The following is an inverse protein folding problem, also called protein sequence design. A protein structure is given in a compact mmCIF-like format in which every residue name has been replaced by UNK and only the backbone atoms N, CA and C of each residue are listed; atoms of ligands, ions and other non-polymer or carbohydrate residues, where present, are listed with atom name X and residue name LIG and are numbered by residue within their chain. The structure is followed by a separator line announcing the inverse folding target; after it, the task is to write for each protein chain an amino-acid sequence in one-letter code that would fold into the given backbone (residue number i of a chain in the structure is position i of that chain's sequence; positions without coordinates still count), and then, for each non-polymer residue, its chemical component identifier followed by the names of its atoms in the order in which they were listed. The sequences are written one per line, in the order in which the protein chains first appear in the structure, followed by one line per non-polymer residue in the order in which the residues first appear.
data_IF_669618394014
#
_entry.id   IF_669618394014
#
_cell.length_a   1.000
_cell.length_b   1.000
_cell.length_c   1.000
_cell.angle_alpha   90.00
_cell.angle_beta   90.00
_cell.angle_gamma   90.00
#
_symmetry.space_group_name_H-M   'P 1'
#
loop_
_entity.id
_entity.type
_entity.pdbx_description
1 polymer ?
#
# COMPACT_ATOMS: atom_id res chain seq x y z
N UNK A 1 -52.29 20.02 -22.83
CA UNK A 1 -51.61 20.39 -21.95
C UNK A 1 -51.50 19.25 -21.12
N UNK A 2 -50.08 19.36 -20.91
CA UNK A 2 -49.55 18.36 -20.31
C UNK A 2 -49.39 19.08 -18.32
N UNK A 3 -50.58 18.58 -17.73
CA UNK A 3 -50.72 18.86 -16.34
C UNK A 3 -49.85 18.30 -15.40
N UNK A 4 -48.83 17.50 -15.53
CA UNK A 4 -47.88 16.47 -14.98
C UNK A 4 -46.45 17.23 -14.27
N UNK A 5 -46.76 17.70 -13.22
CA UNK A 5 -45.47 18.24 -12.94
C UNK A 5 -46.13 19.59 -11.82
N UNK A 6 -47.38 20.17 -12.32
CA UNK A 6 -47.53 21.98 -11.96
C UNK A 6 -47.89 22.05 -10.95
N UNK A 7 -48.61 21.21 -9.71
CA UNK A 7 -48.68 20.99 -8.45
C UNK A 7 -47.31 21.29 -7.56
N UNK A 8 -46.45 19.74 -7.71
CA UNK A 8 -45.27 19.72 -8.00
C UNK A 8 -44.21 20.68 -7.80
N UNK A 9 -44.60 21.67 -8.61
CA UNK A 9 -43.14 22.77 -9.18
C UNK A 9 -43.39 24.09 -8.04
N UNK A 10 -45.06 24.36 -7.58
CA UNK A 10 -45.41 25.02 -6.59
C UNK A 10 -44.55 24.69 -5.48
N UNK A 11 -44.57 23.36 -4.43
CA UNK A 11 -43.57 23.20 -3.25
C UNK A 11 -42.21 23.20 -3.90
N UNK A 12 -41.73 23.43 -4.64
CA UNK A 12 -40.19 22.73 -4.82
C UNK A 12 -39.23 23.54 -3.96
N UNK A 13 -40.03 25.00 -3.95
CA UNK A 13 -38.88 26.20 -2.86
C UNK A 13 -39.04 25.85 -1.61
N UNK A 14 -39.98 25.13 -1.04
CA UNK A 14 -40.18 24.55 0.22
C UNK A 14 -39.56 22.85 0.74
N UNK A 15 -39.52 22.49 -0.49
CA UNK A 15 -39.30 21.14 -0.25
C UNK A 15 -37.50 20.72 0.17
N UNK A 16 -36.67 21.55 0.73
CA UNK A 16 -35.53 22.16 1.74
C UNK A 16 -35.71 21.59 2.68
N UNK A 17 -37.15 21.21 3.85
CA UNK A 17 -36.96 20.66 4.62
C UNK A 17 -37.51 19.03 4.52
N UNK A 18 -38.24 18.98 3.64
CA UNK A 18 -38.07 17.20 2.81
C UNK A 18 -36.85 16.62 2.97
N UNK A 19 -35.85 17.56 2.10
CA UNK A 19 -34.93 16.65 2.27
C UNK A 19 -34.06 16.65 3.40
N UNK A 20 -34.05 17.95 4.64
CA UNK A 20 -33.38 17.78 5.95
C UNK A 20 -33.98 16.38 6.88
N UNK A 21 -35.16 16.62 6.36
CA UNK A 21 -35.70 15.10 7.29
C UNK A 21 -35.25 13.74 6.67
N UNK A 22 -35.32 13.40 5.62
CA UNK A 22 -34.76 12.16 5.03
C UNK A 22 -33.30 11.86 5.37
N UNK A 23 -32.06 13.30 5.20
CA UNK A 23 -31.08 13.17 5.46
C UNK A 23 -30.68 12.49 6.91
N UNK A 24 -31.68 13.00 7.48
CA UNK A 24 -31.42 12.87 9.48
C UNK A 24 -31.92 11.68 9.73
N UNK A 25 -32.97 10.88 9.16
CA UNK A 25 -33.77 9.79 8.91
C UNK A 25 -32.63 8.63 8.41
N UNK A 26 -31.65 8.99 7.53
CA UNK A 26 -31.06 8.19 6.90
C UNK A 26 -29.39 8.18 8.11
N UNK A 27 -29.47 8.85 8.64
CA UNK A 27 -28.25 9.12 9.37
C UNK A 27 -28.52 8.10 10.45
N UNK A 28 -29.59 8.60 11.00
CA UNK A 28 -29.95 7.57 12.25
C UNK A 28 -30.51 6.14 11.83
N UNK A 29 -30.94 5.95 10.79
CA UNK A 29 -30.58 4.51 10.09
C UNK A 29 -29.15 4.00 9.85
N UNK A 30 -28.32 4.82 9.25
CA UNK A 30 -27.22 4.71 8.99
C UNK A 30 -26.45 3.74 10.54
N UNK A 31 -26.20 4.67 11.55
CA UNK A 31 -25.88 4.54 13.01
C UNK A 31 -26.00 3.41 13.47
N UNK A 32 -28.06 3.09 13.44
CA UNK A 32 -28.14 2.05 14.06
C UNK A 32 -27.58 0.78 13.20
N UNK A 33 -27.68 0.35 12.14
CA UNK A 33 -27.30 -0.39 10.89
C UNK A 33 -25.88 -0.45 11.62
N UNK A 34 -24.95 0.12 12.08
CA UNK A 34 -23.55 0.37 11.95
C UNK A 34 -23.87 -0.30 13.71
N UNK A 35 -24.14 -0.33 14.64
CA UNK A 35 -24.66 -0.70 16.05
C UNK A 35 -24.81 -2.27 16.01
N UNK A 36 -25.99 -2.87 15.10
CA UNK A 36 -26.02 -3.98 14.67
C UNK A 36 -25.27 -4.63 14.21
N UNK A 37 -24.15 -4.24 13.68
CA UNK A 37 -23.46 -5.12 12.53
C UNK A 37 -22.62 -6.32 13.44
N UNK A 38 -22.34 -7.19 13.16
CA UNK A 38 -21.85 -8.34 13.75
C UNK A 38 -20.29 -8.73 13.03
N UNK A 39 -20.19 -8.11 12.20
CA UNK A 39 -19.45 -8.40 11.42
C UNK A 39 -18.46 -9.49 11.27
N UNK A 40 -19.32 -10.14 11.07
CA UNK A 40 -19.56 -11.43 10.48
C UNK A 40 -20.42 -11.98 9.39
N UNK A 41 -20.34 -12.80 8.49
CA UNK A 41 -20.87 -13.22 7.39
C UNK A 41 -21.81 -14.56 7.85
N UNK A 42 -22.94 -14.78 7.28
CA UNK A 42 -23.64 -16.18 8.04
C UNK A 42 -23.02 -17.37 7.51
N UNK A 43 -23.19 -18.36 7.38
CA UNK A 43 -22.14 -19.43 7.35
C UNK A 43 -22.93 -20.27 5.92
N UNK A 44 -22.51 -19.98 4.62
CA UNK A 44 -23.01 -20.48 3.29
C UNK A 44 -23.56 -19.42 3.35
N UNK A 45 -23.29 -17.99 2.96
CA UNK A 45 -23.80 -16.97 2.18
C UNK A 45 -22.44 -16.68 0.83
N UNK A 46 -23.15 -16.87 -0.17
CA UNK A 46 -22.53 -17.19 -1.51
C UNK A 46 -21.91 -15.58 -1.88
N UNK A 47 -21.88 -14.49 -1.14
CA UNK A 47 -21.06 -13.36 -1.63
C UNK A 47 -20.29 -12.66 -0.35
N UNK A 48 -19.88 -13.04 0.68
CA UNK A 48 -19.40 -13.08 1.65
C UNK A 48 -19.34 -11.24 1.77
N UNK A 49 -20.19 -10.83 2.02
CA UNK A 49 -20.35 -9.25 2.24
C UNK A 49 -21.14 -9.31 3.73
N UNK A 50 -21.37 -8.20 3.71
CA UNK A 50 -21.91 -7.52 5.32
C UNK A 50 -23.16 -7.02 5.22
N UNK A 51 -24.17 -7.59 5.89
CA UNK A 51 -25.46 -7.89 5.81
C UNK A 51 -25.76 -5.65 6.10
N UNK A 52 -25.43 -4.87 6.84
CA UNK A 52 -25.41 -3.43 6.54
C UNK A 52 -25.68 -3.08 5.16
N UNK A 53 -24.64 -3.43 4.32
CA UNK A 53 -24.46 -3.23 3.15
C UNK A 53 -25.75 -3.19 2.31
N UNK A 54 -26.49 -4.46 2.24
CA UNK A 54 -27.50 -4.77 1.15
C UNK A 54 -29.09 -3.43 2.50
N UNK A 55 -28.47 -3.48 3.72
CA UNK A 55 -29.48 -2.87 4.02
C UNK A 55 -29.97 -1.07 3.87
N UNK A 56 -28.34 -0.65 3.73
CA UNK A 56 -28.16 0.59 3.62
C UNK A 56 -28.99 1.21 1.91
N UNK A 57 -28.36 0.40 1.10
CA UNK A 57 -28.78 0.74 -0.22
C UNK A 57 -30.18 0.27 -0.21
N UNK A 58 -30.79 -0.30 0.52
CA UNK A 58 -32.46 -0.87 0.87
C UNK A 58 -32.85 0.90 1.35
N UNK A 59 -32.67 0.91 2.36
CA UNK A 59 -33.10 2.25 2.83
C UNK A 59 -32.72 3.03 1.78
N UNK A 60 -31.67 3.73 0.87
CA UNK A 60 -31.74 4.59 -0.13
C UNK A 60 -32.40 4.19 -0.67
N UNK A 61 -33.07 3.17 -1.56
CA UNK A 61 -33.43 3.08 -2.61
C UNK A 61 -35.45 3.72 -2.18
N UNK A 62 -36.03 3.14 -1.10
CA UNK A 62 -37.12 3.11 -0.02
C UNK A 62 -37.10 4.72 -0.18
N UNK A 63 -36.14 5.75 0.24
CA UNK A 63 -36.21 7.10 0.38
C UNK A 63 -36.24 7.97 -1.36
N UNK A 64 -35.77 6.94 -2.42
CA UNK A 64 -35.28 7.43 -3.51
C UNK A 64 -37.04 7.52 -4.58
N UNK A 65 -37.62 5.86 -4.09
CA UNK A 65 -39.03 5.70 -4.38
C UNK A 65 -39.83 6.75 -3.79
N UNK A 66 -39.95 7.28 -2.75
CA UNK A 66 -41.15 8.11 -1.50
C UNK A 66 -40.47 9.52 -2.75
N UNK A 67 -39.22 9.70 -2.88
CA UNK A 67 -39.24 11.09 -3.46
C UNK A 67 -39.38 11.08 -4.52
N UNK A 68 -39.23 10.69 -5.79
CA UNK A 68 -39.37 10.68 -7.07
C UNK A 68 -41.33 10.29 -7.38
N UNK A 69 -41.71 10.12 -6.38
CA UNK A 69 -43.42 10.10 -7.21
C UNK A 69 -43.52 11.31 -6.43
N UNK A 70 -43.04 12.14 -5.81
CA UNK A 70 -43.37 13.59 -5.58
C UNK A 70 -42.65 14.53 -6.57
N UNK A 71 -41.39 14.55 -6.62
CA UNK A 71 -41.25 15.32 -7.85
C UNK A 71 -39.61 14.92 -8.31
N UNK A 72 -39.20 15.26 -9.76
CA UNK A 72 -38.18 14.55 -10.39
C UNK A 72 -36.79 16.08 -10.38
N UNK A 73 -37.48 17.03 -9.70
CA UNK A 73 -36.22 18.13 -10.24
C UNK A 73 -35.64 18.03 -9.04
N UNK A 74 -35.28 19.49 -8.21
CA UNK A 74 -34.14 20.20 -7.88
C UNK A 74 -34.29 19.12 -6.70
N UNK A 75 -35.30 19.16 -5.77
CA UNK A 75 -35.40 17.84 -4.78
C UNK A 75 -34.78 16.84 -4.85
N UNK A 76 -35.48 16.20 -5.58
CA UNK A 76 -34.70 14.83 -6.02
C UNK A 76 -33.13 14.67 -6.11
N UNK A 77 -32.92 15.95 -6.71
CA UNK A 77 -31.23 16.57 -7.12
C UNK A 77 -30.52 16.92 -5.67
N UNK A 78 -31.11 17.36 -5.04
CA UNK A 78 -30.26 17.53 -3.21
C UNK A 78 -30.55 16.17 -2.64
N UNK A 79 -31.62 15.03 -2.75
CA UNK A 79 -31.91 14.07 -1.99
C UNK A 79 -30.66 12.69 -2.56
N UNK A 80 -30.45 13.11 -3.93
CA UNK A 80 -29.02 12.04 -4.36
C UNK A 80 -27.60 12.47 -3.92
N UNK A 81 -27.19 14.21 -3.55
CA UNK A 81 -26.44 14.74 -2.91
C UNK A 81 -26.55 14.12 -1.45
N UNK A 82 -27.40 13.60 -0.85
CA UNK A 82 -27.62 13.16 0.66
C UNK A 82 -27.24 11.54 0.73
N UNK A 83 -28.05 10.97 -0.55
CA UNK A 83 -27.08 9.72 -0.71
C UNK A 83 -25.65 9.56 -0.69
N UNK A 84 -25.09 10.81 -1.64
CA UNK A 84 -24.01 10.29 -1.46
C UNK A 84 -22.72 10.83 0.00
N UNK A 85 -23.48 11.75 0.14
CA UNK A 85 -23.24 11.70 2.13
C UNK A 85 -23.16 10.55 2.60
N UNK A 86 -24.44 9.68 2.82
CA UNK A 86 -24.75 8.67 3.62
C UNK A 86 -23.61 7.59 2.82
N UNK A 87 -23.71 7.44 1.67
CA UNK A 87 -22.67 6.40 1.26
C UNK A 87 -21.18 6.78 1.62
N UNK A 88 -20.89 7.74 1.65
CA UNK A 88 -19.42 8.42 1.90
C UNK A 88 -19.30 8.05 3.49
N UNK A 89 -20.19 8.43 4.62
CA UNK A 89 -20.23 8.39 5.83
C UNK A 89 -20.25 6.72 5.83
N UNK A 90 -20.84 5.98 5.14
CA UNK A 90 -20.97 4.02 5.40
C UNK A 90 -19.40 3.89 5.14
N UNK A 91 -19.18 4.07 4.22
CA UNK A 91 -17.65 4.21 3.63
C UNK A 91 -16.29 4.41 4.76
N UNK A 92 -16.32 5.43 5.69
CA UNK A 92 -15.75 6.31 6.48
C UNK A 92 -16.04 4.54 7.70
N UNK A 93 -17.14 4.63 7.99
CA UNK A 93 -17.58 3.83 9.40
C UNK A 93 -16.88 2.73 8.69
N UNK A 94 -16.62 1.64 8.04
CA UNK A 94 -16.23 0.76 7.75
C UNK A 94 -14.45 0.81 7.72
N UNK A 95 -13.93 2.09 7.33
CA UNK A 95 -12.12 2.39 7.17
C UNK A 95 -12.05 2.04 8.87
N UNK A 96 -12.42 2.80 9.41
CA UNK A 96 -12.81 2.93 11.11
C UNK A 96 -12.78 1.62 11.54
N UNK A 97 -13.09 0.35 11.30
CA UNK A 97 -13.29 -0.52 11.78
C UNK A 97 -11.94 -1.75 11.60
N UNK A 98 -11.29 -1.26 10.56
CA UNK A 98 -9.95 -2.10 10.15
C UNK A 98 -8.67 -1.74 11.41
N UNK A 99 -8.21 -2.98 11.82
CA UNK A 99 -7.25 -2.86 12.33
C UNK A 99 -6.05 -1.90 12.40
N UNK A 100 -5.73 -1.18 13.49
CA UNK A 100 -4.84 0.15 13.34
C UNK A 100 -3.47 -0.73 13.93
N UNK A 101 -2.27 -0.30 13.57
CA UNK A 101 -1.31 -0.25 14.54
C UNK A 101 -1.03 0.22 15.78
N UNK A 102 -0.13 -0.47 16.46
CA UNK A 102 -0.36 0.32 17.88
C UNK A 102 0.38 1.96 17.47
N UNK A 103 0.34 2.54 18.17
CA UNK A 103 1.15 4.26 18.23
C UNK A 103 0.74 4.66 19.55
N UNK A 104 1.89 5.23 19.94
CA UNK A 104 1.94 6.14 20.94
C UNK A 104 3.27 5.67 22.05
N UNK A 105 3.54 6.15 22.79
CA UNK A 105 5.19 6.22 23.71
C UNK A 105 5.46 4.77 24.13
N UNK A 106 4.31 3.94 24.41
CA UNK A 106 4.38 2.21 24.61
C UNK A 106 5.26 1.82 23.56
N UNK A 107 4.39 2.13 22.33
CA UNK A 107 4.60 1.17 21.05
C UNK A 107 5.91 1.50 20.57
N UNK A 108 6.33 2.45 20.88
CA UNK A 108 8.03 3.16 20.46
C UNK A 108 8.60 2.46 21.24
N UNK A 109 8.69 2.50 22.44
CA UNK A 109 9.27 1.83 23.43
C UNK A 109 9.56 0.25 23.13
N UNK A 110 8.45 -0.36 23.05
CA UNK A 110 8.66 -1.78 22.95
C UNK A 110 8.67 -2.14 21.26
N UNK A 111 9.19 -1.39 20.46
CA UNK A 111 9.22 -1.35 19.03
C UNK A 111 8.60 -2.13 18.03
N UNK A 112 6.96 -1.74 18.53
CA UNK A 112 5.45 -2.37 18.39
C UNK A 112 4.85 -0.73 17.46
N UNK A 113 5.39 0.02 17.52
CA UNK A 113 5.14 1.16 16.57
C UNK A 113 4.93 1.21 15.19
N UNK A 114 3.59 1.12 15.02
CA UNK A 114 3.38 0.90 13.41
C UNK A 114 2.93 -1.10 13.06
N UNK A 115 2.95 -1.77 13.99
CA UNK A 115 2.70 -3.11 14.21
C UNK A 115 1.21 -3.39 13.46
N UNK A 116 0.79 -4.02 13.01
CA UNK A 116 -0.42 -4.31 13.22
C UNK A 116 -0.75 -5.67 13.74
N UNK A 117 -1.20 -6.39 14.71
CA UNK A 117 -1.55 -7.68 14.73
C UNK A 117 -2.95 -7.99 14.34
N UNK A 118 -3.12 -9.48 13.98
CA UNK A 118 -4.78 -9.48 13.43
C UNK A 118 -4.51 -10.95 13.67
N UNK A 119 -5.63 -11.09 14.48
CA UNK A 119 -6.20 -12.69 14.73
C UNK A 119 -7.00 -13.22 13.42
N UNK A 120 -7.09 -14.21 13.42
CA UNK A 120 -7.77 -15.35 12.34
C UNK A 120 -9.21 -14.42 12.02
N UNK A 121 -9.67 -14.05 13.41
CA UNK A 121 -11.24 -13.63 12.88
C UNK A 121 -10.67 -11.82 12.55
N UNK A 122 -10.23 -10.95 12.70
CA UNK A 122 -10.00 -9.88 12.05
C UNK A 122 -8.86 -10.25 10.80
N UNK A 123 -8.74 -11.08 10.26
CA UNK A 123 -8.41 -11.38 9.03
C UNK A 123 -9.60 -11.53 8.22
N UNK A 124 -10.58 -12.80 8.66
CA UNK A 124 -11.81 -12.96 7.89
C UNK A 124 -13.17 -11.45 8.00
N UNK A 125 -12.84 -10.95 9.01
CA UNK A 125 -13.37 -9.07 9.12
C UNK A 125 -13.24 -8.72 7.94
N UNK A 126 -12.12 -8.05 7.90
CA UNK A 126 -11.24 -7.10 6.82
C UNK A 126 -11.44 -7.84 5.51
N UNK A 127 -11.20 -9.37 4.84
CA UNK A 127 -11.99 -9.57 3.44
C UNK A 127 -13.36 -9.56 3.75
N UNK A 128 -14.43 -9.44 4.92
CA UNK A 128 -15.74 -9.02 4.41
C UNK A 128 -15.68 -7.74 4.47
N UNK A 129 -15.07 -6.78 4.63
CA UNK A 129 -14.99 -5.30 4.57
C UNK A 129 -14.51 -4.63 2.93
N UNK A 130 -13.89 -5.96 2.34
CA UNK A 130 -12.97 -5.51 1.01
C UNK A 130 -14.23 -6.04 0.36
N UNK A 131 -14.96 -7.10 0.29
CA UNK A 131 -16.08 -7.71 -0.64
C UNK A 131 -17.50 -6.54 -0.47
N UNK A 132 -17.45 -6.30 0.59
CA UNK A 132 -18.41 -5.45 0.99
C UNK A 132 -18.44 -3.49 0.30
N UNK A 133 -17.42 -3.36 0.24
CA UNK A 133 -16.60 -2.09 -0.33
C UNK A 133 -16.60 -2.38 -1.77
N UNK A 134 -16.86 -3.22 -2.35
CA UNK A 134 -16.49 -3.65 -3.49
C UNK A 134 -17.98 -3.23 -4.31
N UNK A 135 -18.73 -4.51 -3.25
CA UNK A 135 -20.68 -4.33 -3.44
C UNK A 135 -20.86 -3.01 -4.01
N UNK A 136 -20.29 -2.24 -2.74
CA UNK A 136 -21.07 -0.52 -2.30
C UNK A 136 -20.27 0.30 -3.45
N UNK A 137 -19.31 -0.05 -4.05
CA UNK A 137 -18.43 0.75 -4.97
C UNK A 137 -19.30 0.45 -6.61
N UNK A 138 -19.72 -0.75 -6.83
CA UNK A 138 -20.06 -1.10 -7.66
C UNK A 138 -21.77 -0.33 -7.34
N UNK A 139 -22.64 -0.96 -6.44
CA UNK A 139 -23.83 -0.47 -6.51
C UNK A 139 -24.04 0.96 -6.37
N UNK A 140 -23.23 1.47 -6.02
CA UNK A 140 -23.53 3.26 -6.09
C UNK A 140 -23.08 3.58 -7.48
N UNK A 141 -22.73 3.08 -8.32
CA UNK A 141 -22.44 3.43 -10.13
C UNK A 141 -23.87 3.07 -10.39
N UNK A 142 -24.48 2.44 -10.13
CA UNK A 142 -25.80 1.33 -10.90
C UNK A 142 -26.92 2.28 -9.99
N UNK A 143 -26.43 3.13 -9.02
CA UNK A 143 -27.32 3.96 -8.54
C UNK A 143 -27.70 4.88 -8.76
N UNK A 144 -26.77 5.27 -9.38
CA UNK A 144 -26.29 6.68 -10.09
C UNK A 144 -27.09 6.36 -11.68
N UNK A 145 -26.69 5.69 -12.59
CA UNK A 145 -27.54 5.41 -13.43
C UNK A 145 -28.97 5.33 -13.45
N UNK A 146 -29.63 4.99 -12.51
CA UNK A 146 -31.16 4.73 -12.01
C UNK A 146 -31.62 6.27 -11.57
N UNK A 147 -30.88 7.16 -11.04
CA UNK A 147 -30.88 8.23 -10.60
C UNK A 147 -31.48 9.11 -11.93
N UNK A 148 -30.33 8.71 -12.54
CA UNK A 148 -30.35 9.91 -13.94
C UNK A 148 -31.45 9.60 -14.89
N UNK A 149 -31.88 8.51 -15.09
CA UNK A 149 -32.81 7.87 -16.00
C UNK A 149 -34.05 8.44 -15.42
N UNK A 150 -34.45 9.05 -14.05
CA UNK A 150 -36.12 9.27 -13.32
C UNK A 150 -35.61 10.73 -13.08
N UNK A 151 -34.60 11.62 -13.09
CA UNK A 151 -34.19 12.83 -12.84
C UNK A 151 -34.84 13.17 -14.28
N UNK A 152 -35.38 14.91 -13.99
CA UNK A 152 -35.10 15.76 -15.08
C UNK A 152 -34.05 16.05 -15.81
N UNK A 153 -33.93 16.12 -16.96
CA UNK A 153 -32.91 16.59 -17.96
C UNK A 153 -31.83 17.32 -17.44
N UNK A 154 -32.38 18.72 -16.92
CA UNK A 154 -31.23 19.84 -16.13
C UNK A 154 -30.18 19.10 -14.90
N UNK A 155 -30.65 17.88 -14.69
CA UNK A 155 -29.65 17.54 -13.39
C UNK A 155 -29.20 16.21 -13.98
N UNK A 156 -29.79 15.73 -14.80
CA UNK A 156 -29.06 13.88 -15.06
C UNK A 156 -27.35 14.03 -15.36
N UNK A 157 -26.93 15.17 -16.04
CA UNK A 157 -25.34 15.43 -16.36
C UNK A 157 -24.65 15.61 -15.07
N UNK A 158 -25.42 16.07 -14.43
CA UNK A 158 -24.84 16.01 -12.97
C UNK A 158 -24.94 14.89 -11.81
N UNK A 159 -25.60 14.18 -12.29
CA UNK A 159 -25.85 12.77 -11.14
C UNK A 159 -24.36 11.52 -11.62
N UNK A 160 -23.62 11.97 -10.39
CA UNK A 160 -22.08 11.36 -10.57
C UNK A 160 -22.05 10.27 -9.23
N UNK A 161 -21.35 9.54 -9.12
CA UNK A 161 -20.97 8.68 -7.97
C UNK A 161 -19.63 8.67 -7.86
N UNK A 162 -18.91 9.43 -8.96
CA UNK A 162 -17.11 8.63 -8.20
C UNK A 162 -16.46 9.05 -7.68
N UNK A 163 -16.91 10.28 -7.15
CA UNK A 163 -16.32 10.38 -5.90
C UNK A 163 -16.62 9.44 -4.44
N UNK A 164 -17.76 8.76 -4.62
CA UNK A 164 -18.43 7.66 -3.05
C UNK A 164 -17.62 6.42 -3.61
N UNK A 165 -17.50 6.68 -5.29
CA UNK A 165 -16.59 4.97 -5.72
C UNK A 165 -15.39 5.21 -5.36
N UNK A 166 -14.34 6.38 -5.00
CA UNK A 166 -13.09 6.58 -4.72
C UNK A 166 -12.88 6.35 -3.62
N UNK A 167 -14.15 6.73 -2.54
CA UNK A 167 -13.74 6.45 -1.13
C UNK A 167 -13.86 4.75 -0.77
N UNK A 168 -15.03 4.42 -1.55
CA UNK A 168 -15.00 2.77 -1.39
C UNK A 168 -13.56 1.88 -1.97
N UNK A 169 -13.40 2.28 -2.70
CA UNK A 169 -11.69 1.98 -3.42
C UNK A 169 -10.61 2.17 -2.37
N UNK A 170 -10.75 3.38 -1.80
CA UNK A 170 -9.87 3.83 -0.90
C UNK A 170 -10.18 2.46 0.30
N UNK A 171 -11.10 2.61 0.93
CA UNK A 171 -11.52 1.25 2.05
C UNK A 171 -10.70 0.21 1.27
N UNK A 172 -10.87 -0.85 0.62
CA UNK A 172 -10.53 -1.96 -0.50
C UNK A 172 -8.93 -1.89 -0.47
N UNK A 173 -8.59 -0.85 -1.04
CA UNK A 173 -6.95 -0.65 -0.58
C UNK A 173 -6.25 -0.46 0.45
N UNK A 174 -7.26 -0.06 1.52
CA UNK A 174 -6.91 0.17 2.80
C UNK A 174 -6.59 -1.54 3.76
N UNK A 175 -7.96 -2.16 3.37
CA UNK A 175 -8.00 -3.57 3.87
C UNK A 175 -6.89 -4.49 3.48
N UNK A 176 -6.66 -4.26 2.06
CA UNK A 176 -6.05 -5.16 1.58
C UNK A 176 -4.29 -4.76 2.43
N UNK A 177 -4.06 -3.91 2.28
CA UNK A 177 -2.57 -3.17 2.86
C UNK A 177 -2.86 -3.63 4.27
N UNK A 178 -3.78 -3.75 4.99
CA UNK A 178 -3.82 -4.21 6.46
C UNK A 178 -4.07 -5.60 6.71
N UNK A 179 -4.64 -6.51 5.37
CA UNK A 179 -4.16 -7.98 5.59
C UNK A 179 -2.64 -8.11 5.44
N UNK A 180 -1.92 -7.29 4.71
CA UNK A 180 -0.44 -7.33 4.30
C UNK A 180 0.52 -7.24 5.60
N UNK A 181 0.12 -6.25 5.78
CA UNK A 181 0.92 -5.94 7.74
C UNK A 181 0.66 -6.76 8.18
N UNK A 182 -0.63 -7.34 8.25
CA UNK A 182 -0.99 -8.45 9.58
C UNK A 182 0.16 -9.50 9.75
N UNK A 183 0.12 -9.70 8.22
CA UNK A 183 1.31 -11.08 7.79
C UNK A 183 2.54 -10.89 8.18
N UNK A 184 2.92 -9.70 7.64
CA UNK A 184 4.25 -8.84 7.84
C UNK A 184 4.55 -9.45 9.64
N UNK A 185 3.49 -8.74 10.13
CA UNK A 185 3.66 -8.39 11.84
C UNK A 185 4.18 -10.18 12.17
N UNK A 186 3.29 -11.23 11.89
CA UNK A 186 4.00 -12.54 12.10
C UNK A 186 5.03 -12.84 11.42
N UNK A 187 5.36 -12.49 10.21
CA UNK A 187 6.99 -12.67 9.35
C UNK A 187 7.91 -12.33 10.46
N UNK A 188 7.91 -10.80 10.68
CA UNK A 188 8.79 -10.25 11.88
C UNK A 188 9.15 -10.98 12.94
N UNK A 189 8.36 -11.43 13.28
CA UNK A 189 9.00 -12.23 14.54
C UNK A 189 9.34 -13.76 14.47
N UNK A 190 9.61 -14.25 13.14
CA UNK A 190 10.05 -15.17 12.84
C UNK A 190 11.57 -14.78 12.15
N UNK A 191 11.35 -13.44 11.65
CA UNK A 191 12.71 -12.66 11.27
C UNK A 191 13.76 -12.75 12.29
N UNK A 192 13.02 -12.10 13.78
CA UNK A 192 13.24 -11.99 15.01
C UNK A 192 14.30 -13.48 15.48
N UNK A 193 13.49 -14.40 15.52
CA UNK A 193 14.06 -15.70 15.55
C UNK A 193 15.18 -16.81 15.10
N UNK A 194 15.16 -16.20 13.49
CA UNK A 194 15.96 -16.14 12.76
C UNK A 194 17.47 -15.45 13.38
N UNK A 195 17.64 -14.14 13.71
CA UNK A 195 18.55 -13.17 14.14
C UNK A 195 19.26 -13.85 15.29
N UNK A 196 18.55 -14.62 16.14
CA UNK A 196 18.64 -15.28 17.31
C UNK A 196 19.18 -17.06 17.13
N UNK A 197 19.40 -17.42 16.19
CA UNK A 197 20.14 -18.46 15.91
C UNK A 197 21.62 -18.58 15.89
N UNK A 198 22.42 -19.12 16.46
CA UNK A 198 23.69 -19.02 17.00
C UNK A 198 24.48 -19.49 15.51
N UNK A 199 24.69 -18.85 14.49
CA UNK A 199 25.35 -18.75 12.99
C UNK A 199 26.28 -18.66 13.34
N UNK A 200 27.54 -18.27 14.09
CA UNK A 200 28.74 -18.44 14.13
C UNK A 200 29.48 -19.70 14.80
N UNK A 201 28.70 -20.43 15.86
CA UNK A 201 28.74 -21.51 16.84
C UNK A 201 28.42 -22.63 16.00
N UNK A 202 27.24 -22.80 15.05
CA UNK A 202 26.68 -24.16 14.28
C UNK A 202 27.80 -25.17 13.45
N UNK A 203 27.68 -26.19 14.43
CA UNK A 203 29.04 -27.41 14.25
C UNK A 203 28.86 -28.39 12.70
N UNK A 204 27.33 -28.24 12.34
CA UNK A 204 27.06 -29.03 11.25
C UNK A 204 26.06 -28.64 10.70
N UNK A 205 25.55 -29.03 9.26
CA UNK A 205 24.54 -28.65 8.50
C UNK A 205 23.07 -29.50 8.78
N UNK A 206 21.99 -29.06 8.77
CA UNK A 206 20.92 -30.28 9.59
C UNK A 206 19.68 -29.80 8.68
N UNK A 207 18.59 -30.23 8.78
CA UNK A 207 16.92 -29.70 8.34
C UNK A 207 16.97 -28.36 8.82
N UNK A 208 16.16 -28.00 7.95
CA UNK A 208 16.03 -26.53 7.77
C UNK A 208 15.18 -25.51 8.96
N UNK A 209 15.92 -24.50 9.81
CA UNK A 209 15.57 -23.70 10.56
C UNK A 209 13.94 -24.17 11.53
N UNK A 210 13.83 -23.61 12.86
CA UNK A 210 13.07 -23.36 13.11
C UNK A 210 11.92 -22.03 12.66
N UNK A 211 12.68 -21.12 12.40
CA UNK A 211 11.99 -20.24 11.74
C UNK A 211 11.35 -20.13 10.24
N UNK A 212 11.76 -21.55 10.03
CA UNK A 212 11.32 -21.50 8.91
C UNK A 212 10.17 -22.01 8.62
N UNK A 213 9.75 -23.34 9.60
CA UNK A 213 8.80 -23.96 10.03
C UNK A 213 7.60 -22.57 10.50
N UNK A 214 8.32 -21.73 10.93
CA UNK A 214 7.05 -21.12 11.28
C UNK A 214 7.03 -19.93 10.13
N UNK A 215 7.38 -19.43 9.55
CA UNK A 215 7.14 -18.61 7.84
C UNK A 215 6.32 -19.96 7.32
N UNK A 216 6.33 -20.85 7.23
CA UNK A 216 5.55 -21.63 6.48
C UNK A 216 4.14 -21.84 7.43
N UNK A 217 3.97 -22.01 8.49
CA UNK A 217 2.86 -22.20 9.28
C UNK A 217 1.83 -20.99 9.00
N UNK A 218 2.62 -20.05 9.16
CA UNK A 218 1.88 -18.75 9.13
C UNK A 218 1.39 -18.17 7.22
N UNK A 219 1.85 -18.87 6.59
CA UNK A 219 1.22 -18.78 5.44
C UNK A 219 0.60 -19.47 5.15
N UNK A 220 0.38 -21.01 5.57
CA UNK A 220 -0.67 -22.30 5.15
C UNK A 220 -1.67 -21.72 6.34
N UNK A 221 -1.69 -21.19 6.97
CA UNK A 221 -2.69 -20.73 7.94
C UNK A 221 -3.71 -19.87 7.26
N UNK A 222 -3.04 -19.03 7.18
CA UNK A 222 -3.57 -17.79 6.56
C UNK A 222 -4.03 -17.59 5.26
N UNK A 223 -3.25 -18.03 4.32
CA UNK A 223 -3.31 -17.56 2.64
C UNK A 223 -4.63 -18.54 2.24
N UNK A 224 -4.60 -19.64 2.81
CA UNK A 224 -5.69 -20.41 1.74
C UNK A 224 -7.45 -20.22 2.34
N UNK A 225 -7.69 -19.25 3.98
CA UNK A 225 -8.93 -18.54 4.25
C UNK A 225 -8.70 -17.37 3.00
N UNK A 226 -7.86 -16.26 3.76
CA UNK A 226 -7.76 -15.27 2.61
C UNK A 226 -8.55 -15.57 1.31
N UNK A 227 -7.76 -16.16 0.50
CA UNK A 227 -8.09 -16.94 -0.81
C UNK A 227 -9.12 -17.69 -1.25
N UNK A 228 -9.83 -18.31 -0.12
CA UNK A 228 -11.42 -18.21 -0.11
C UNK A 228 -12.23 -17.13 0.14
N UNK A 229 -11.76 -15.86 0.47
CA UNK A 229 -13.03 -14.94 1.05
C UNK A 229 -12.88 -14.02 -0.21
N UNK A 230 -11.62 -13.52 -0.74
CA UNK A 230 -11.29 -12.60 -1.51
C UNK A 230 -11.91 -13.20 -3.14
N UNK A 231 -12.02 -12.12 -3.94
CA UNK A 231 -12.19 -12.15 -5.01
C UNK A 231 -10.83 -12.75 -6.06
N UNK A 232 -10.08 -13.20 -7.30
CA UNK A 232 -9.25 -13.74 -7.47
C UNK A 232 -8.50 -12.59 -7.73
N UNK A 233 -9.38 -11.02 -7.96
CA UNK A 233 -8.52 -9.68 -8.35
C UNK A 233 -8.08 -9.41 -7.02
N UNK A 234 -8.59 -9.29 -6.26
CA UNK A 234 -7.94 -8.44 -5.10
C UNK A 234 -7.52 -9.75 -4.04
N UNK A 235 -7.58 -10.78 -4.45
CA UNK A 235 -6.36 -12.23 -3.78
C UNK A 235 -5.02 -11.53 -5.23
N UNK A 236 -5.15 -11.96 -5.98
CA UNK A 236 -4.03 -11.22 -6.33
C UNK A 236 -3.05 -10.02 -6.42
N UNK A 237 -3.69 -8.95 -6.05
CA UNK A 237 -3.41 -7.59 -5.51
C UNK A 237 -2.54 -8.07 -4.20
N UNK A 238 -3.26 -8.26 -3.03
CA UNK A 238 -2.65 -9.02 -1.86
C UNK A 238 -1.09 -9.81 -1.98
N UNK A 239 -1.16 -10.56 -2.83
CA UNK A 239 -0.53 -11.71 -3.42
C UNK A 239 1.03 -10.96 -3.61
N UNK A 240 1.01 -9.82 -5.02
CA UNK A 240 1.88 -8.86 -5.25
C UNK A 240 2.72 -8.09 -4.33
N UNK A 241 1.57 -7.82 -3.14
CA UNK A 241 1.82 -6.75 -2.28
C UNK A 241 2.71 -7.65 -1.04
N UNK A 242 1.98 -8.78 -0.37
CA UNK A 242 2.96 -9.72 -0.08
C UNK A 242 4.07 -9.87 -0.13
N UNK A 243 4.76 -10.24 -1.83
CA UNK A 243 5.92 -10.18 -2.21
C UNK A 243 6.74 -9.40 -2.39
N UNK A 244 5.97 -8.51 -2.55
CA UNK A 244 6.84 -6.82 -2.51
C UNK A 244 7.43 -6.36 -0.87
N UNK A 245 6.92 -7.44 0.36
CA UNK A 245 7.06 -7.04 1.08
C UNK A 245 7.96 -8.42 1.87
N UNK A 246 7.62 -9.48 1.97
CA UNK A 246 8.58 -10.44 2.51
C UNK A 246 10.02 -10.93 1.96
N UNK A 247 9.97 -10.86 0.97
CA UNK A 247 11.31 -11.40 0.04
C UNK A 247 12.50 -10.25 0.30
N UNK A 248 12.42 -8.76 -0.08
CA UNK A 248 13.26 -7.82 0.87
C UNK A 248 13.45 -7.56 2.04
N UNK A 249 12.02 -7.76 2.88
CA UNK A 249 12.42 -8.51 4.32
C UNK A 249 13.45 -9.73 4.82
N UNK A 250 13.19 -10.68 4.58
CA UNK A 250 14.13 -11.19 4.58
C UNK A 250 15.98 -11.23 4.50
N UNK A 251 15.36 -10.74 3.07
CA UNK A 251 17.35 -10.11 2.83
C UNK A 251 17.60 -9.30 4.08
N UNK A 252 16.80 -8.29 4.03
CA UNK A 252 17.50 -7.29 4.93
C UNK A 252 17.53 -7.58 6.66
N UNK A 253 17.04 -9.01 6.69
CA UNK A 253 17.22 -9.48 8.56
C UNK A 253 18.68 -10.56 8.04
N UNK A 254 18.83 -10.68 7.14
CA UNK A 254 20.17 -11.76 7.08
C UNK A 254 21.35 -10.09 7.94
N UNK A 255 21.07 -8.97 6.83
CA UNK A 255 22.24 -8.57 7.78
C UNK A 255 21.97 -7.90 9.13
N UNK A 256 21.12 -8.29 9.49
CA UNK A 256 20.72 -8.08 11.22
C UNK A 256 21.41 -9.11 11.72
N UNK A 257 21.71 -10.11 11.26
CA UNK A 257 22.74 -11.58 11.88
C UNK A 257 24.05 -10.88 12.31
N UNK A 258 24.59 -11.16 13.27
CA UNK A 258 26.21 -10.87 13.73
C UNK A 258 27.17 -11.78 12.61
N UNK A 259 27.84 -12.44 13.36
CA UNK A 259 28.99 -13.63 12.70
C UNK A 259 28.28 -14.68 12.21
N UNK A 260 28.41 -15.14 10.84
CA UNK A 260 27.90 -16.48 10.59
C UNK A 260 28.91 -17.37 9.93
N UNK A 261 29.61 -18.40 10.51
CA UNK A 261 30.08 -18.79 10.07
C UNK A 261 30.35 -19.47 8.75
N UNK A 262 31.09 -20.09 8.15
CA UNK A 262 31.31 -21.27 6.77
C UNK A 262 29.81 -22.59 7.09
N UNK A 263 29.79 -22.91 8.03
CA UNK A 263 28.56 -23.88 8.28
C UNK A 263 27.00 -23.17 8.63
N UNK A 264 27.39 -22.17 9.12
CA UNK A 264 26.20 -21.13 9.61
C UNK A 264 25.84 -20.71 7.98
N UNK A 265 26.53 -20.44 7.24
CA UNK A 265 25.88 -19.96 5.57
C UNK A 265 25.34 -20.91 4.91
N UNK A 266 26.11 -21.86 4.97
CA UNK A 266 25.52 -23.04 4.60
C UNK A 266 24.53 -23.92 4.66
N UNK A 267 24.11 -23.56 5.71
CA UNK A 267 22.55 -24.16 6.92
C UNK A 267 21.86 -22.81 6.43
N UNK A 268 21.91 -21.70 6.44
CA UNK A 268 21.13 -20.27 5.71
C UNK A 268 21.03 -20.41 4.57
N UNK A 269 21.48 -20.67 3.49
CA UNK A 269 21.38 -21.45 2.01
C UNK A 269 20.30 -21.93 1.91
N UNK A 270 20.45 -22.95 2.71
CA UNK A 270 19.59 -23.95 2.38
C UNK A 270 18.06 -23.30 2.84
N UNK A 271 18.08 -22.93 4.03
CA UNK A 271 16.56 -22.04 4.73
C UNK A 271 16.12 -21.14 3.92
N UNK A 272 17.22 -20.40 3.21
CA UNK A 272 17.05 -19.22 1.90
C UNK A 272 15.90 -20.06 0.63
N UNK A 273 16.25 -21.29 0.23
CA UNK A 273 15.61 -22.12 -0.49
C UNK A 273 15.10 -22.82 -0.17
N UNK A 274 14.48 -22.96 1.11
CA UNK A 274 13.14 -23.54 1.87
C UNK A 274 12.24 -22.33 1.81
N UNK A 275 12.78 -21.05 2.48
CA UNK A 275 11.60 -19.79 2.03
C UNK A 275 11.64 -19.30 0.97
N UNK A 276 12.20 -19.53 0.09
CA UNK A 276 11.69 -19.46 -1.52
C UNK A 276 10.70 -20.42 -2.49
N UNK A 277 10.96 -21.57 -1.62
CA UNK A 277 9.99 -22.34 -2.32
C UNK A 277 8.37 -22.00 -1.78
N UNK A 278 8.71 -21.78 -0.43
CA UNK A 278 7.30 -21.72 0.41
C UNK A 278 6.93 -20.54 -0.02
N UNK A 279 7.24 -19.29 -0.18
CA UNK A 279 6.80 -17.76 -1.25
C UNK A 279 6.33 -18.61 -2.45
N UNK A 280 6.95 -19.16 -3.36
CA UNK A 280 6.18 -19.45 -4.53
C UNK A 280 5.22 -20.57 -4.64
N UNK A 281 4.73 -21.20 -3.34
CA UNK A 281 3.71 -21.89 -4.00
C UNK A 281 2.88 -20.99 -2.71
N UNK A 282 2.73 -19.95 -2.48
CA UNK A 282 1.45 -19.36 -1.64
C UNK A 282 0.39 -19.17 -2.55
N UNK A 283 0.69 -18.37 -4.01
CA UNK A 283 -0.49 -18.03 -4.97
C UNK A 283 -1.41 -19.87 -5.21
N UNK A 284 -0.97 -21.06 -4.88
CA UNK A 284 -1.56 -22.61 -5.04
C UNK A 284 -1.87 -22.49 -3.90
N UNK A 285 -1.48 -22.38 -2.50
CA UNK A 285 -2.15 -22.25 -1.29
C UNK A 285 -3.14 -21.61 -1.06
N UNK A 286 -3.38 -20.44 -1.88
CA UNK A 286 -4.84 -19.51 -2.24
C UNK A 286 -5.94 -19.69 -2.70
N UNK A 287 -5.48 -21.22 -3.56
CA UNK A 287 -6.15 -21.68 -4.58
C UNK A 287 -6.44 -21.11 -6.08
N UNK A 288 -5.10 -20.34 -6.25
CA UNK A 288 -5.06 -19.19 -7.44
C UNK A 288 -4.33 -19.88 -8.99
N UNK A 289 -5.61 -20.16 -9.69
CA UNK A 289 -5.15 -21.09 -10.83
C UNK A 289 -4.62 -20.56 -11.46
N UNK A 290 -4.90 -19.47 -11.94
CA UNK A 290 -3.97 -18.34 -13.00
C UNK A 290 -3.10 -17.04 -12.03
N UNK A 291 -1.70 -18.08 -11.56
CA UNK A 291 -0.83 -17.38 -10.91
C UNK A 291 -0.15 -16.09 -12.12
N UNK A 292 -0.12 -14.82 -11.75
CA UNK A 292 1.08 -14.03 -12.63
C UNK A 292 2.42 -14.64 -12.86
N UNK A 293 2.90 -14.95 -13.93
CA UNK A 293 4.19 -15.13 -13.96
C UNK A 293 5.14 -14.28 -13.35
N UNK A 294 4.39 -12.55 -13.26
CA UNK A 294 5.08 -11.52 -12.80
C UNK A 294 5.43 -11.55 -11.51
N UNK A 295 4.99 -12.66 -10.55
CA UNK A 295 4.59 -12.89 -8.91
C UNK A 295 5.92 -14.00 -9.23
N UNK A 296 5.99 -14.89 -9.61
CA UNK A 296 7.14 -16.35 -9.76
C UNK A 296 8.29 -15.32 -10.05
N UNK A 297 8.42 -14.21 -11.06
CA UNK A 297 9.86 -14.08 -11.51
C UNK A 297 10.50 -13.07 -10.51
N UNK A 298 8.75 -12.30 -9.60
CA UNK A 298 9.57 -11.11 -8.70
C UNK A 298 10.08 -11.79 -7.46
N UNK A 299 9.46 -12.92 -6.73
CA UNK A 299 10.01 -13.62 -5.79
C UNK A 299 11.23 -14.19 -5.77
N UNK A 300 11.72 -14.82 -7.28
CA UNK A 300 12.85 -15.64 -7.71
C UNK A 300 13.68 -14.28 -7.60
N UNK A 301 13.60 -12.90 -7.95
CA UNK A 301 14.66 -12.48 -8.11
C UNK A 301 15.00 -11.52 -7.10
N UNK A 302 14.01 -11.42 -5.70
CA UNK A 302 14.47 -10.92 -4.94
C UNK A 302 15.18 -12.15 -3.56
N UNK A 303 14.74 -13.29 -4.01
CA UNK A 303 15.14 -14.42 -3.05
C UNK A 303 17.08 -14.59 -3.65
N UNK A 304 17.02 -14.70 -4.87
CA UNK A 304 18.31 -14.58 -5.33
C UNK A 304 19.61 -13.38 -5.13
N UNK A 305 18.81 -12.49 -4.36
CA UNK A 305 19.41 -11.41 -3.94
C UNK A 305 20.01 -11.85 -2.51
N UNK A 306 19.65 -12.59 -1.60
CA UNK A 306 19.99 -13.66 -0.20
C UNK A 306 21.12 -14.60 -0.60
N UNK A 307 20.57 -15.30 -1.61
CA UNK A 307 21.31 -16.43 -2.00
C UNK A 307 23.07 -15.87 -2.65
N UNK A 308 22.99 -14.96 -3.29
CA UNK A 308 24.42 -14.10 -4.03
C UNK A 308 24.96 -13.62 -2.47
N UNK A 309 24.17 -13.07 -1.40
CA UNK A 309 24.88 -12.67 -0.44
C UNK A 309 25.55 -13.40 0.53
N UNK A 310 24.86 -15.03 0.43
CA UNK A 310 25.52 -15.83 1.53
C UNK A 310 26.27 -16.64 0.89
N UNK A 311 26.59 -16.65 -0.71
CA UNK A 311 27.18 -17.39 -1.63
C UNK A 311 28.53 -16.24 -1.36
N UNK A 312 28.40 -15.24 -1.32
CA UNK A 312 30.20 -14.11 -1.63
C UNK A 312 30.40 -14.60 0.17
N UNK A 313 29.31 -14.73 1.30
CA UNK A 313 29.92 -14.89 2.89
C UNK A 313 30.78 -16.45 2.70
N UNK A 314 30.37 -17.55 1.64
CA UNK A 314 30.87 -18.61 1.96
C UNK A 314 32.05 -18.84 0.87
N UNK A 315 32.75 -17.52 -0.13
CA UNK A 315 33.92 -17.52 -0.71
C UNK A 315 35.14 -17.84 0.15
N UNK A 316 36.25 -17.92 -0.48
CA UNK A 316 37.27 -17.43 0.10
C UNK A 316 37.95 -16.39 0.41
N UNK A 317 38.45 -15.65 1.34
CA UNK A 317 38.91 -14.31 2.00
C UNK A 317 39.44 -13.44 0.66
N UNK A 318 40.59 -14.76 -0.08
CA UNK A 318 41.56 -13.80 -1.55
C UNK A 318 39.94 -13.84 -2.78
N UNK A 319 39.46 -14.51 -2.27
CA UNK A 319 37.75 -13.96 -3.84
C UNK A 319 36.68 -13.28 -3.36
N UNK A 320 36.66 -13.03 -2.44
CA UNK A 320 35.77 -12.05 -1.74
C UNK A 320 35.28 -11.03 -2.36
N UNK A 321 36.18 -10.05 -3.25
CA UNK A 321 35.59 -9.03 -3.28
C UNK A 321 35.56 -9.41 -5.13
N UNK A 322 36.18 -10.54 -5.96
CA UNK A 322 35.72 -10.61 -7.12
C UNK A 322 33.94 -11.63 -7.12
N UNK A 323 33.88 -12.38 -6.31
CA UNK A 323 32.41 -12.97 -5.96
C UNK A 323 31.45 -12.23 -5.78
N UNK A 324 31.93 -10.93 -4.46
CA UNK A 324 30.94 -9.97 -4.64
C UNK A 324 30.57 -9.01 -6.03
N UNK A 325 31.30 -8.68 -6.70
CA UNK A 325 31.02 -8.39 -7.93
C UNK A 325 30.22 -8.90 -8.84
N UNK A 326 31.01 -10.38 -9.10
CA UNK A 326 29.96 -11.53 -9.80
C UNK A 326 28.33 -11.74 -9.77
N UNK A 327 28.26 -11.80 -7.98
CA UNK A 327 26.75 -12.30 -8.15
C UNK A 327 26.03 -10.91 -7.29
N UNK A 328 26.97 -9.51 -7.28
CA UNK A 328 25.90 -8.72 -6.52
C UNK A 328 26.24 -7.39 -7.41
N UNK A 329 26.42 -6.92 -8.55
CA UNK A 329 26.54 -5.93 -9.53
C UNK A 329 26.11 -5.18 -9.08
N UNK A 330 24.95 -4.69 -8.64
CA UNK A 330 24.32 -3.83 -8.22
C UNK A 330 24.34 -3.24 -6.84
N UNK A 331 25.42 -4.12 -5.98
CA UNK A 331 25.74 -3.65 -4.90
C UNK A 331 26.54 -2.76 -4.65
N UNK A 332 26.03 -1.80 -2.87
CA UNK A 332 26.92 -0.62 -2.96
C UNK A 332 28.39 -1.11 -1.95
N UNK A 333 29.80 -0.32 -2.19
CA UNK A 333 30.66 -1.09 -1.15
C UNK A 333 30.35 -0.86 0.37
N UNK A 334 29.32 -0.16 0.88
CA UNK A 334 28.85 -0.22 1.93
C UNK A 334 28.03 -1.39 2.21
N UNK A 335 27.07 -1.87 1.07
CA UNK A 335 26.98 -3.22 1.38
C UNK A 335 28.04 -4.09 1.73
N UNK A 336 29.03 -3.94 0.36
CA UNK A 336 29.96 -4.89 0.93
C UNK A 336 30.62 -5.33 2.20
N UNK A 337 31.24 -3.75 2.47
CA UNK A 337 31.66 -4.14 4.32
C UNK A 337 30.90 -4.62 4.95
N UNK A 338 29.51 -4.20 4.70
CA UNK A 338 28.56 -5.39 5.95
C UNK A 338 28.93 -6.35 5.46
N UNK A 339 28.97 -7.53 4.54
CA UNK A 339 28.88 -8.67 3.73
C UNK A 339 30.19 -9.17 5.04
N UNK A 340 31.54 -8.15 4.60
CA UNK A 340 32.70 -8.87 5.07
C UNK A 340 32.43 -9.20 6.72
N UNK A 341 31.88 -7.80 7.35
CA UNK A 341 31.26 -7.93 8.57
C UNK A 341 30.61 -9.14 9.17
N UNK A 342 29.16 -9.30 8.19
CA UNK A 342 28.88 -10.51 8.45
C UNK A 342 29.64 -11.89 8.35
N UNK A 343 30.75 -11.90 7.44
CA UNK A 343 31.91 -13.16 7.50
C UNK A 343 32.96 -13.14 8.87
N UNK A 344 32.66 -12.07 9.18
CA UNK A 344 33.61 -12.23 10.80
C UNK A 344 35.16 -11.55 10.77
N UNK A 345 35.64 -11.16 9.38
CA UNK A 345 36.38 -10.33 9.21
C UNK A 345 37.02 -9.76 10.57
N UNK A 346 38.39 -9.81 10.76
CA UNK A 346 39.36 -8.85 11.51
C UNK A 346 39.06 -7.49 10.69
N UNK A 347 39.15 -6.34 11.46
CA UNK A 347 39.27 -5.13 11.27
C UNK A 347 40.16 -4.59 9.93
N UNK A 348 41.45 -5.24 10.34
CA UNK A 348 42.76 -4.96 9.38
C UNK A 348 42.31 -5.73 8.15
N UNK A 349 42.13 -7.01 8.21
CA UNK A 349 41.81 -7.80 7.10
C UNK A 349 40.68 -6.79 5.70
N UNK A 350 39.70 -6.70 6.48
CA UNK A 350 38.55 -6.11 6.20
C UNK A 350 39.48 -4.53 5.45
N UNK A 351 39.80 -3.75 6.25
CA UNK A 351 40.42 -2.74 5.26
C UNK A 351 41.44 -3.20 4.07
N UNK A 352 42.45 -3.91 4.74
CA UNK A 352 43.25 -4.17 3.38
C UNK A 352 42.00 -4.63 2.17
N UNK A 353 41.13 -5.32 1.85
CA UNK A 353 40.08 -5.92 0.74
C UNK A 353 39.64 -5.00 0.61
N UNK A 354 39.00 -3.86 1.31
CA UNK A 354 38.24 -2.56 0.76
C UNK A 354 38.65 -2.27 0.20
N UNK A 355 40.46 -1.89 0.62
CA UNK A 355 41.08 -0.42 -0.06
C UNK A 355 41.49 -1.57 -1.74
N UNK A 356 41.96 -2.73 -1.93
CA UNK A 356 41.98 -3.31 -3.28
C UNK A 356 40.69 -3.44 -3.50
N UNK A 357 38.99 -3.95 -3.41
CA UNK A 357 38.36 -2.67 -3.52
C UNK A 357 37.94 -1.81 -4.47
N UNK A 358 38.41 -1.00 -3.55
CA UNK A 358 38.36 0.09 -4.35
C UNK A 358 38.92 0.69 -5.06
N UNK A 359 40.25 -0.08 -5.19
CA UNK A 359 41.13 0.40 -6.19
C UNK A 359 40.82 -0.10 -7.76
N UNK A 360 39.60 -1.30 -7.64
CA UNK A 360 39.10 -1.71 -8.54
C UNK A 360 37.84 -1.58 -9.35
N UNK A 361 37.07 -0.43 -8.34
CA UNK A 361 36.23 -0.23 -8.71
C UNK A 361 35.74 0.72 -10.28
N UNK A 362 35.09 0.49 -11.45
CA UNK A 362 35.04 1.63 -12.71
C UNK A 362 35.18 3.00 -11.98
N UNK A 363 36.50 3.77 -11.53
CA UNK A 363 36.47 5.36 -11.80
C UNK A 363 35.59 5.71 -12.71
N UNK A 364 34.37 6.17 -12.53
CA UNK A 364 33.51 7.24 -13.18
C UNK A 364 34.04 8.44 -13.09
N UNK A 365 35.20 8.44 -14.43
CA UNK A 365 36.31 9.93 -14.24
C UNK A 365 35.05 11.06 -14.75
N UNK A 366 34.28 11.81 -13.59
CA UNK A 366 33.91 12.87 -13.64
C UNK A 366 35.06 13.94 -14.93
N UNK A 367 34.87 14.25 -15.51
CA UNK A 367 35.99 15.47 -16.52
C UNK A 367 36.26 16.87 -15.44
N UNK A 368 37.22 16.68 -14.88
CA UNK A 368 37.66 17.62 -14.11
C UNK A 368 38.35 18.16 -14.73
N UNK A 369 37.42 19.72 -14.68
CA UNK A 369 37.58 21.16 -15.80
C UNK A 369 38.30 21.89 -14.68
N UNK A 370 39.76 21.21 -15.23
CA UNK A 370 40.60 21.81 -14.83
C UNK A 370 40.69 24.05 -14.54
N UNK A 371 40.50 24.57 -13.58
CA UNK A 371 40.52 26.09 -13.77
C UNK A 371 41.79 26.28 -13.46
N UNK A 372 42.32 26.53 -15.75
CA UNK A 372 43.23 27.77 -16.25
C UNK A 372 43.37 29.04 -15.02
N UNK A 373 44.55 28.76 -14.52
CA UNK A 373 44.83 30.34 -13.91
C UNK A 373 45.39 31.55 -14.99
N UNK A 374 44.58 32.88 -14.53
CA UNK A 374 45.10 34.05 -15.42
C UNK A 374 46.21 34.65 -14.91
N UNK A 375 47.05 35.04 -15.34
CA UNK A 375 48.07 35.72 -14.96
C UNK A 375 47.96 36.94 -14.43
N UNK A 376 48.38 37.89 -13.47
CA UNK A 376 48.26 39.09 -13.01
C UNK A 376 48.63 40.12 -13.62
N UNK A 377 47.74 41.43 -13.77
CA UNK A 377 48.28 42.66 -14.25
C UNK A 377 48.15 43.46 -13.16
N UNK A 378 48.95 44.59 -13.04
CA UNK A 378 49.04 45.54 -11.64
C UNK A 378 48.03 46.93 -11.56
N UNK A 379 47.99 47.14 -10.35
CA UNK A 379 47.26 48.27 -10.07
C UNK A 379 47.33 49.40 -10.11
N UNK A 380 46.73 50.16 -10.49
CA UNK A 380 46.67 52.14 -10.55
C UNK A 380 45.67 52.21 -10.08
N UNK A 381 46.15 53.71 -9.37
CA UNK A 381 45.11 54.23 -8.21
C UNK A 381 44.13 55.52 -9.33
N UNK A 382 42.80 55.55 -8.58
CA UNK A 382 42.36 56.94 -8.45
C UNK A 382 40.88 57.24 -7.97
N UNK A 383 41.35 58.04 -7.30
CA UNK A 383 39.89 58.81 -6.54
C UNK A 383 38.29 58.22 -6.23
N UNK A 384 37.84 58.44 -5.09
CA UNK A 384 36.38 58.86 -4.69
C UNK A 384 35.87 60.37 -5.11
N UNK A 385 34.47 61.09 -4.92
CA UNK A 385 33.58 60.33 -3.74
C UNK A 385 32.20 61.09 -3.95
N UNK A 386 31.70 60.11 -3.15
CA UNK A 386 29.89 60.21 -2.42
C UNK A 386 28.68 60.65 -2.89
N UNK A 387 28.12 59.98 -2.43
CA UNK A 387 26.71 60.11 -1.61
C UNK A 387 25.19 60.53 -2.87
N UNK A 388 24.17 60.56 -2.27
CA UNK A 388 23.60 59.61 -1.09
C UNK A 388 22.38 59.17 -2.11
N UNK A 389 21.33 57.60 -1.18
CA UNK A 389 19.90 57.53 -1.00
C UNK A 389 18.78 58.33 -1.25
N UNK A 390 17.55 57.77 -2.23
CA UNK A 390 16.49 57.18 -1.80
C UNK A 390 15.27 55.93 -2.40
N UNK A 391 14.79 55.01 -1.88
CA UNK A 391 14.04 54.45 -2.20
C UNK A 391 12.61 55.02 -2.98
N UNK A 392 11.41 54.56 -3.50
CA UNK A 392 10.51 54.56 -3.52
C UNK A 392 9.98 52.50 -4.17
N UNK A 393 9.28 52.03 -3.62
CA UNK A 393 8.35 51.16 -3.47
C UNK A 393 7.87 51.12 -5.21
N UNK A 394 7.16 49.83 -5.71
CA UNK A 394 5.87 48.92 -5.22
C UNK A 394 6.10 47.40 -5.91
N UNK A 395 5.57 46.45 -6.22
CA UNK A 395 4.71 45.54 -7.15
C UNK A 395 5.15 44.79 -8.33
N UNK A 396 5.50 43.56 -8.61
CA UNK A 396 4.21 43.01 -8.45
C UNK A 396 4.76 41.01 -8.98
N UNK A 397 4.48 40.14 -8.42
CA UNK A 397 3.73 38.93 -9.08
C UNK A 397 5.34 37.98 -9.35
N UNK A 398 5.36 36.73 -8.96
CA UNK A 398 6.40 35.99 -9.03
C UNK A 398 6.40 34.50 -8.67
N UNK A 399 5.63 33.48 -9.51
CA UNK A 399 5.97 32.21 -9.77
C UNK A 399 7.23 31.52 -9.07
N UNK A 400 7.55 29.96 -8.40
CA UNK A 400 8.48 30.34 -8.20
C UNK A 400 8.92 28.78 -9.08
N UNK A 401 9.74 29.52 -10.13
CA UNK A 401 10.81 28.20 -10.95
C UNK A 401 11.37 27.55 -9.52
N UNK A 402 11.98 26.47 -9.95
CA UNK A 402 12.88 26.02 -9.29
C UNK A 402 14.47 26.12 -9.43
N UNK A 403 15.44 26.77 -9.20
CA UNK A 403 16.99 26.19 -9.06
C UNK A 403 17.77 26.51 -8.04
N UNK A 404 18.18 25.48 -7.34
CA UNK A 404 19.64 25.53 -6.67
C UNK A 404 19.56 25.67 -5.12
N UNK A 405 20.12 25.45 -4.41
CA UNK A 405 21.38 25.44 -3.62
C UNK A 405 21.76 24.25 -3.30
N UNK A 406 22.88 23.65 -3.06
CA UNK A 406 23.55 22.26 -2.07
C UNK A 406 24.36 23.66 -1.21
N UNK A 407 24.06 23.24 -0.04
CA UNK A 407 24.42 23.35 1.58
C UNK A 407 24.40 21.86 2.31
N UNK A 408 25.45 21.43 2.95
CA UNK A 408 25.39 20.22 3.31
C UNK A 408 25.01 20.26 5.11
N UNK A 409 24.11 19.50 5.37
CA UNK A 409 23.55 19.07 6.45
C UNK A 409 23.17 17.67 6.73
N UNK A 410 23.91 17.16 7.71
CA UNK A 410 23.26 15.50 7.91
C UNK A 410 21.73 14.94 8.25
N UNK A 411 21.06 14.29 7.09
CA UNK A 411 20.36 13.92 6.81
C UNK A 411 20.14 12.56 7.67
N UNK A 412 19.16 12.57 8.46
CA UNK A 412 18.52 11.65 10.02
C UNK A 412 17.98 10.36 8.95
N UNK A 413 18.16 9.22 9.24
CA UNK A 413 17.64 7.62 8.84
C UNK A 413 16.28 7.65 9.16
N UNK A 414 15.79 8.70 9.62
CA UNK A 414 13.81 8.92 9.63
C UNK A 414 13.66 9.34 8.51
N UNK A 415 13.83 10.36 7.89
CA UNK A 415 13.46 11.46 6.75
C UNK A 415 13.53 10.21 5.45
N UNK A 416 14.38 9.26 5.20
CA UNK A 416 14.67 8.74 4.15
C UNK A 416 13.44 7.60 4.51
N UNK A 417 13.28 7.02 5.27
CA UNK A 417 12.04 6.33 5.85
C UNK A 417 10.81 6.54 5.26
N UNK A 418 10.83 8.10 5.82
CA UNK A 418 9.25 8.63 5.59
C UNK A 418 8.82 9.20 4.27
N UNK A 419 10.08 9.48 3.48
CA UNK A 419 10.09 10.06 2.22
C UNK A 419 9.94 8.73 0.94
N UNK A 420 10.53 7.32 1.90
CA UNK A 420 10.12 5.74 0.66
C UNK A 420 8.67 5.33 0.95
N UNK A 421 8.71 5.76 2.07
CA UNK A 421 6.97 5.38 2.88
C UNK A 421 5.76 6.69 2.15
N UNK A 422 6.52 7.86 1.84
CA UNK A 422 5.55 8.53 1.26
C UNK A 422 5.21 8.14 -0.14
N UNK A 423 6.16 8.00 -0.63
CA UNK A 423 6.46 7.91 -2.48
C UNK A 423 5.42 6.62 -2.63
N UNK A 424 5.71 5.16 -1.80
CA UNK A 424 4.82 4.17 -1.57
C UNK A 424 3.50 4.39 -1.63
N UNK A 425 2.71 5.28 -0.59
CA UNK A 425 1.18 5.39 -0.62
C UNK A 425 0.49 6.28 -2.16
N UNK A 426 1.98 7.07 -2.47
CA UNK A 426 1.18 7.97 -3.78
C UNK A 426 1.04 7.05 -5.30
N UNK A 427 1.77 5.78 -5.03
CA UNK A 427 2.04 5.05 -5.92
C UNK A 427 1.51 3.80 -5.93
N UNK A 428 0.91 3.66 -5.13
CA UNK A 428 -0.34 2.63 -4.02
C UNK A 428 -1.66 2.49 -4.81
N UNK A 429 -2.06 4.52 -4.73
CA UNK A 429 -3.11 4.60 -5.15
C UNK A 429 -3.71 4.77 -6.37
N UNK A 430 -2.49 5.24 -7.01
CA UNK A 430 -2.89 5.33 -8.56
C UNK A 430 -2.11 4.27 -9.29
N UNK A 431 -1.76 3.06 -8.98
CA UNK A 431 -1.62 1.79 -9.54
C UNK A 431 -3.05 1.23 -8.89
N UNK A 432 -3.58 1.44 -7.95
CA UNK A 432 -4.91 0.71 -7.21
C UNK A 432 -6.21 1.28 -8.31
N UNK A 433 -6.21 2.66 -8.78
CA UNK A 433 -6.57 3.44 -9.47
C UNK A 433 -6.87 2.07 -10.82
N UNK A 434 -5.89 2.27 -11.60
CA UNK A 434 -5.62 1.72 -12.76
C UNK A 434 -5.73 -0.07 -12.94
N UNK A 435 -5.48 -0.26 -11.33
CA UNK A 435 -6.11 -1.83 -10.97
C UNK A 435 -7.29 -2.52 -11.23
N UNK A 436 -8.33 -1.29 -10.73
CA UNK A 436 -9.95 -1.32 -10.71
C UNK A 436 -9.98 -1.13 -12.34
N UNK A 437 -9.75 -0.20 -12.79
CA UNK A 437 -10.27 0.40 -14.39
C UNK A 437 -9.83 -1.07 -15.39
N UNK A 438 -8.73 -2.00 -15.41
CA UNK A 438 -8.50 -2.84 -15.83
C UNK A 438 -9.23 -4.31 -15.12
N UNK A 439 -9.84 -4.25 -14.13
CA UNK A 439 -10.64 -4.96 -13.38
C UNK A 439 -12.15 -4.97 -14.25
N UNK A 440 -12.62 -3.84 -14.04
CA UNK A 440 -14.09 -3.09 -14.51
C UNK A 440 -14.14 -4.05 -16.37
N UNK A 441 -12.89 -3.63 -16.99
CA UNK A 441 -13.12 -3.97 -18.31
C UNK A 441 -13.09 -5.09 -18.52
N UNK A 442 -12.59 -6.03 -17.70
CA UNK A 442 -12.46 -7.62 -17.69
C UNK A 442 -13.95 -8.34 -17.10
N UNK A 443 -15.24 -7.19 -16.25
CA UNK A 443 -15.97 -8.10 -15.55
C UNK A 443 -17.44 -7.76 -16.24
N UNK A 444 -17.08 -7.58 -17.70
CA UNK A 444 -18.34 -7.28 -18.18
C UNK A 444 -19.27 -8.52 -19.19
N UNK A 445 -18.88 -9.27 -17.84
CA UNK A 445 -19.89 -10.73 -17.84
C UNK A 445 -21.21 -10.04 -17.46
N UNK A 446 -21.96 -10.16 -18.18
CA UNK A 446 -23.65 -9.95 -17.83
C UNK A 446 -24.27 -11.03 -16.69
N UNK A 447 -25.06 -11.12 -15.80
CA UNK A 447 -25.97 -11.52 -15.31
C UNK A 447 -24.93 -11.62 -13.50
N UNK A 448 -25.05 -10.18 -13.01
CA UNK A 448 -24.94 -10.40 -11.60
C UNK A 448 -26.39 -10.17 -10.67
N UNK A 449 -26.38 -10.41 -9.28
CA UNK A 449 -27.66 -10.54 -8.58
C UNK A 449 -28.26 -9.55 -8.14
N UNK A 450 -28.17 -8.53 -9.41
CA UNK A 450 -28.48 -7.09 -8.97
C UNK A 450 -30.07 -7.41 -9.69
N UNK A 451 -30.18 -8.09 -10.92
CA UNK A 451 -31.69 -8.46 -11.41
C UNK A 451 -32.81 -8.64 -10.21
N UNK A 452 -32.48 -9.30 -9.19
CA UNK A 452 -33.28 -9.86 -7.68
C UNK A 452 -33.49 -8.52 -7.19
N UNK A 453 -33.11 -8.10 -6.97
CA UNK A 453 -33.17 -6.26 -5.96
C UNK A 453 -34.58 -5.60 -6.51
N UNK A 454 -33.90 -5.06 -8.08
CA UNK A 454 -34.59 -4.05 -8.91
C UNK A 454 -36.04 -4.43 -9.40
N UNK A 455 -36.07 -5.78 -10.09
CA UNK A 455 -37.21 -6.11 -10.33
C UNK A 455 -38.35 -6.63 -9.42
N UNK A 456 -38.22 -6.15 -7.90
CA UNK A 456 -39.58 -6.56 -6.77
C UNK A 456 -39.86 -5.01 -6.64
#
# INVERSE_FOLDING_TARGET
FNFHGIISSCFEPYMAVYTELEEKSLVEQLDKLMQEEKWETEEGSQTNILSSSMQVFLVIRRSLKRCSALTKNQTLFNLFQVFQRILKAYAAKLYARLPKGGTGIVAAATGTDGQIRTSDRDEKMICYIVNTAEYCHQTSGELAENVAKIISSQFSDKVDMSDVQDEFSAVITKALMTLVHGVETKFDAEMVAMTRVPWSTLESVGDQSEYVNGISSILSSTVPALGSLLSPTYFQYFLDKLAASLGPRFYLNIYKCKHISETGAQQMLLDTQAVKTVLLDIPALGKQTTVAASYSKFVTREMSKAEALLKVILSPVDSVASTYRALLPEGTPLEFQRILELKGLKKADQQAILEDFNKHSPSIKHPTITPTAAPPVPTATASVPMAPVPLPTQAVAASPSMSTALTGALANREDVLARAAALGRGAATTGFKRFLALTEAAKDRKDGPFRKLFNA
#
